data_IF_749503161328
#
_entry.id   IF_749503161328
#
_cell.length_a   1.000
_cell.length_b   1.000
_cell.length_c   1.000
_cell.angle_alpha   90.00
_cell.angle_beta   90.00
_cell.angle_gamma   90.00
#
_symmetry.space_group_name_H-M   'P 1'
#
loop_
_entity.id
_entity.type
_entity.pdbx_description
1 polymer ?
#
# COMPACT_ATOMS: atom_id res chain seq x y z
N UNK A 1 -29.33 -13.00 -11.66
CA UNK A 1 -28.76 -12.18 -11.70
C UNK A 1 -27.05 -12.03 -12.01
N UNK A 2 -26.62 -11.22 -13.51
CA UNK A 2 -25.39 -10.93 -13.86
C UNK A 2 -24.38 -10.57 -12.42
N UNK A 3 -22.83 -11.07 -13.31
CA UNK A 3 -21.90 -10.63 -12.03
C UNK A 3 -22.26 -8.84 -11.74
N UNK A 4 -22.35 -8.32 -12.47
CA UNK A 4 -22.02 -6.73 -12.97
C UNK A 4 -23.46 -6.03 -11.49
N UNK A 5 -24.67 -7.20 -12.14
CA UNK A 5 -26.08 -6.07 -11.62
C UNK A 5 -25.22 -6.79 -10.14
N UNK A 6 -24.82 -7.98 -9.23
CA UNK A 6 -24.31 -8.24 -8.11
C UNK A 6 -23.16 -6.88 -7.49
N UNK A 7 -22.14 -6.91 -8.38
CA UNK A 7 -21.56 -6.01 -8.07
C UNK A 7 -21.58 -4.60 -7.68
N UNK A 8 -23.30 -4.22 -9.01
CA UNK A 8 -23.80 -2.46 -8.62
C UNK A 8 -24.61 -3.03 -7.10
N UNK A 9 -25.05 -3.72 -7.15
CA UNK A 9 -26.06 -3.91 -5.67
C UNK A 9 -25.28 -3.72 -4.94
N UNK A 10 -23.97 -4.34 -4.60
CA UNK A 10 -22.88 -4.19 -3.16
C UNK A 10 -22.88 -2.57 -3.22
N UNK A 11 -21.98 -2.00 -4.32
CA UNK A 11 -21.38 -0.69 -4.68
C UNK A 11 -23.02 0.40 -4.30
N UNK A 12 -24.36 0.13 -4.33
CA UNK A 12 -25.63 0.98 -3.98
C UNK A 12 -25.35 0.81 -2.95
N UNK A 13 -25.18 -0.48 -2.29
CA UNK A 13 -26.09 -0.77 -0.78
C UNK A 13 -24.91 0.03 0.30
N UNK A 14 -23.84 0.11 -0.22
CA UNK A 14 -22.12 0.99 0.09
C UNK A 14 -22.36 2.62 0.02
N UNK A 15 -22.91 3.16 -0.87
CA UNK A 15 -23.39 4.25 -0.79
C UNK A 15 -24.45 4.58 -0.26
N UNK A 16 -25.62 3.92 -0.18
CA UNK A 16 -26.63 3.96 1.23
C UNK A 16 -26.30 4.19 2.87
N UNK A 17 -25.15 3.56 2.60
CA UNK A 17 -24.69 3.19 4.10
C UNK A 17 -23.54 4.69 4.48
N UNK A 18 -23.09 5.09 3.40
CA UNK A 18 -21.90 6.01 3.81
C UNK A 18 -22.43 7.37 4.51
N UNK A 19 -23.90 7.68 4.60
CA UNK A 19 -24.32 9.00 5.49
C UNK A 19 -24.33 8.36 6.94
N UNK A 20 -24.45 7.21 7.25
CA UNK A 20 -24.61 6.13 8.67
C UNK A 20 -23.06 6.62 9.22
N UNK A 21 -22.15 6.55 8.33
CA UNK A 21 -20.93 6.11 9.09
C UNK A 21 -20.83 7.74 9.69
N UNK A 22 -20.18 7.50 11.13
CA UNK A 22 -19.77 8.17 12.35
C UNK A 22 -18.05 8.01 13.28
N UNK A 23 -17.38 9.02 13.60
CA UNK A 23 -15.90 8.31 14.01
C UNK A 23 -16.01 7.36 15.42
N UNK A 24 -17.04 7.70 16.01
CA UNK A 24 -17.33 7.46 17.87
C UNK A 24 -17.89 6.08 17.08
N UNK A 25 -19.25 5.90 16.46
CA UNK A 25 -19.85 4.48 15.84
C UNK A 25 -18.54 3.39 15.39
N UNK A 26 -18.00 4.06 14.21
CA UNK A 26 -16.72 3.70 13.71
C UNK A 26 -15.70 2.70 14.35
N UNK A 27 -15.39 3.58 15.39
CA UNK A 27 -13.97 3.28 16.33
C UNK A 27 -15.07 2.01 17.52
N UNK A 28 -15.86 2.39 17.90
CA UNK A 28 -17.12 0.88 18.47
C UNK A 28 -16.61 -0.46 17.45
N UNK A 29 -16.90 0.12 16.41
CA UNK A 29 -17.48 -1.41 15.49
C UNK A 29 -15.72 -2.14 14.91
N UNK A 30 -14.85 -0.98 14.55
CA UNK A 30 -13.37 -1.79 14.86
C UNK A 30 -12.99 -2.76 16.12
N UNK A 31 -13.47 -1.83 17.06
CA UNK A 31 -13.12 -2.82 18.80
C UNK A 31 -14.02 -4.02 19.14
N UNK A 32 -14.75 -3.90 17.74
CA UNK A 32 -15.95 -5.07 17.83
C UNK A 32 -15.33 -6.00 16.75
N UNK A 33 -14.71 -5.62 16.00
CA UNK A 33 -14.47 -6.71 14.93
C UNK A 33 -13.19 -7.21 15.58
N UNK A 34 -12.63 -6.84 16.02
CA UNK A 34 -11.26 -6.74 16.80
C UNK A 34 -11.12 -8.33 17.63
N UNK A 35 -12.74 -7.95 18.50
CA UNK A 35 -13.19 -8.80 19.21
C UNK A 35 -13.41 -10.14 18.80
N UNK A 36 -14.45 -9.90 17.48
CA UNK A 36 -14.95 -10.97 16.87
C UNK A 36 -13.93 -11.96 16.48
N UNK A 37 -12.73 -11.44 15.39
CA UNK A 37 -11.92 -11.74 15.13
C UNK A 37 -11.10 -13.11 16.07
N UNK A 38 -10.83 -12.74 17.50
CA UNK A 38 -10.23 -13.47 18.07
C UNK A 38 -11.26 -14.66 18.77
N UNK A 39 -12.61 -14.47 18.74
CA UNK A 39 -13.53 -15.31 19.17
C UNK A 39 -14.12 -16.22 17.95
N UNK A 40 -13.71 -15.84 16.65
CA UNK A 40 -13.99 -16.52 15.34
C UNK A 40 -12.77 -17.14 14.72
N UNK A 41 -11.42 -17.31 15.57
CA UNK A 41 -10.31 -17.82 14.84
C UNK A 41 -10.22 -19.07 14.59
N UNK A 42 -11.12 -20.12 14.93
CA UNK A 42 -11.33 -21.08 14.62
C UNK A 42 -12.09 -21.53 12.73
N UNK A 43 -12.54 -20.77 13.00
CA UNK A 43 -13.75 -20.76 11.30
C UNK A 43 -13.28 -19.56 10.27
N UNK A 44 -12.05 -18.32 11.32
CA UNK A 44 -11.00 -18.24 10.02
C UNK A 44 -9.86 -19.20 9.62
N UNK A 45 -9.46 -19.98 10.23
CA UNK A 45 -8.41 -20.61 9.75
C UNK A 45 -8.74 -21.47 9.42
N UNK A 46 -10.04 -22.13 9.89
CA UNK A 46 -10.73 -23.60 8.74
C UNK A 46 -11.06 -23.28 7.35
N UNK A 47 -11.27 -21.90 7.24
CA UNK A 47 -11.62 -20.64 5.92
C UNK A 47 -10.55 -20.84 5.00
N UNK A 48 -9.21 -20.56 5.60
CA UNK A 48 -8.16 -20.49 4.96
C UNK A 48 -7.59 -21.55 5.12
N UNK A 49 -7.61 -23.06 6.03
CA UNK A 49 -7.00 -23.93 5.20
C UNK A 49 -7.70 -24.54 4.21
N UNK A 50 -9.24 -24.17 3.83
CA UNK A 50 -9.85 -24.67 2.57
C UNK A 50 -9.00 -23.88 1.44
N UNK A 51 -8.71 -22.62 1.14
CA UNK A 51 -8.34 -21.89 0.21
C UNK A 51 -6.86 -21.83 0.36
N UNK A 52 -6.23 -22.40 1.41
CA UNK A 52 -4.21 -23.06 1.15
C UNK A 52 -4.74 -24.04 -0.01
N UNK A 53 -5.55 -24.90 0.42
CA UNK A 53 -5.59 -26.29 0.18
C UNK A 53 -6.03 -26.80 -1.65
N UNK A 54 -6.81 -25.57 -1.93
CA UNK A 54 -7.29 -25.21 -3.00
C UNK A 54 -6.17 -24.42 -4.13
N UNK A 55 -5.33 -23.63 -3.25
CA UNK A 55 -4.41 -22.94 -3.83
C UNK A 55 -2.83 -23.67 -3.81
N UNK A 56 -2.73 -24.91 -3.04
CA UNK A 56 -1.36 -25.86 -2.78
C UNK A 56 -1.28 -26.48 -4.85
N UNK A 57 0.03 -25.99 -5.11
CA UNK A 57 0.13 -26.61 -6.63
C UNK A 57 0.03 -25.96 -8.01
N UNK A 58 -0.78 -24.22 -7.15
CA UNK A 58 -1.44 -23.50 -8.39
C UNK A 58 -0.59 -21.98 -8.30
N UNK A 59 -0.24 -22.09 -7.21
CA UNK A 59 0.37 -20.56 -7.06
C UNK A 59 1.89 -21.06 -6.02
N UNK A 60 2.48 -20.28 -6.39
CA UNK A 60 4.19 -20.02 -5.38
C UNK A 60 4.34 -20.13 -4.24
N UNK A 61 5.11 -20.04 -3.85
CA UNK A 61 5.65 -20.49 -1.99
C UNK A 61 5.75 -19.27 -1.43
N UNK A 62 6.02 -18.15 -2.16
CA UNK A 62 5.76 -16.66 -1.65
C UNK A 62 4.54 -16.02 -1.40
N UNK A 63 3.54 -16.51 -2.30
CA UNK A 63 2.35 -16.18 -2.54
C UNK A 63 1.52 -17.26 -1.62
N UNK A 64 1.72 -18.79 -1.59
CA UNK A 64 1.16 -19.12 -0.54
C UNK A 64 1.33 -19.05 0.88
N UNK A 65 3.01 -18.57 1.38
CA UNK A 65 2.79 -17.76 2.26
C UNK A 65 1.97 -16.60 2.94
N UNK A 66 1.79 -15.59 2.02
CA UNK A 66 0.93 -14.70 1.83
C UNK A 66 -0.06 -14.82 2.19
N UNK A 67 -0.94 -15.82 1.57
CA UNK A 67 -2.63 -16.85 1.68
C UNK A 67 -2.17 -17.36 2.85
N UNK A 68 -1.56 -17.85 3.60
CA UNK A 68 -1.50 -18.64 5.00
C UNK A 68 -1.78 -17.72 5.96
N UNK A 69 -3.09 -18.18 6.80
CA UNK A 69 -3.36 -17.50 8.37
C UNK A 69 -2.86 -18.47 8.94
N UNK A 70 -1.89 -18.68 10.45
CA UNK A 70 -2.25 -18.82 11.03
C UNK A 70 -2.64 -18.27 12.57
N UNK A 71 -2.62 -18.88 14.07
CA UNK A 71 -3.16 -18.35 15.07
C UNK A 71 -2.26 -16.95 15.16
N UNK A 72 -0.59 -17.02 15.28
CA UNK A 72 -0.12 -15.55 15.60
C UNK A 72 -0.26 -14.40 14.19
N UNK A 73 -0.46 -15.09 13.48
CA UNK A 73 -1.23 -14.12 12.15
C UNK A 73 -3.11 -13.67 12.52
N UNK A 74 -3.35 -13.81 12.90
CA UNK A 74 -5.21 -14.14 13.02
C UNK A 74 -4.76 -13.07 14.42
N UNK A 75 -4.23 -13.22 15.45
CA UNK A 75 -4.13 -12.51 16.68
C UNK A 75 -3.58 -11.02 15.81
N UNK A 76 -2.48 -11.02 15.05
CA UNK A 76 -2.15 -9.84 14.73
C UNK A 76 -3.24 -8.87 13.96
N UNK A 77 -4.28 -9.74 13.38
CA UNK A 77 -5.35 -8.71 12.54
C UNK A 77 -6.28 -7.88 13.77
N UNK A 78 -6.43 -8.80 14.72
CA UNK A 78 -7.45 -8.06 15.89
C UNK A 78 -6.79 -7.05 16.69
N UNK A 79 -5.67 -7.16 16.57
CA UNK A 79 -4.58 -6.14 17.39
C UNK A 79 -4.52 -4.63 16.45
N UNK A 80 -4.46 -5.10 14.96
CA UNK A 80 -4.17 -4.18 13.95
C UNK A 80 -6.06 -3.75 14.08
N UNK A 81 -6.73 -4.13 14.01
CA UNK A 81 -8.37 -3.44 14.05
C UNK A 81 -8.50 -2.78 15.46
N UNK A 82 -7.91 -3.35 16.39
CA UNK A 82 -8.05 -2.58 17.81
C UNK A 82 -7.16 -1.11 17.68
N UNK A 83 -5.92 -1.57 16.85
CA UNK A 83 -5.29 -0.41 17.05
C UNK A 83 -5.98 0.95 16.06
N UNK A 84 -6.43 0.40 14.97
CA UNK A 84 -7.10 1.35 14.22
C UNK A 84 -8.08 1.99 15.01
N UNK A 85 -8.96 1.32 15.70
CA UNK A 85 -10.42 1.88 16.34
C UNK A 85 -9.63 3.11 18.06
N UNK A 86 -8.24 2.85 17.72
CA UNK A 86 -7.63 3.94 18.46
C UNK A 86 -6.84 5.13 18.52
N UNK A 87 -6.74 4.98 16.75
CA UNK A 87 -6.03 6.50 16.07
C UNK A 87 -6.80 7.71 16.12
N UNK A 88 -6.82 8.63 16.45
CA UNK A 88 -7.10 9.82 16.33
C UNK A 88 -8.15 10.07 14.91
N UNK A 89 -9.67 10.22 14.87
CA UNK A 89 -10.18 10.56 13.94
C UNK A 89 -9.69 11.73 12.94
N UNK A 90 -9.77 11.55 11.46
CA UNK A 90 -9.44 12.56 10.64
C UNK A 90 -10.13 13.99 11.13
N UNK A 91 -9.14 14.89 11.27
CA UNK A 91 -10.02 16.38 11.58
C UNK A 91 -10.93 17.17 9.87
N UNK A 92 -12.30 17.07 10.65
CA UNK A 92 -13.26 17.33 9.78
C UNK A 92 -12.98 18.56 8.86
N UNK A 93 -12.65 19.86 9.92
CA UNK A 93 -12.21 21.07 9.37
C UNK A 93 -10.56 20.83 8.74
N UNK A 94 -10.22 21.50 8.28
CA UNK A 94 -8.93 21.71 8.30
C UNK A 94 -8.36 23.35 8.02
N UNK A 95 -9.41 23.87 8.16
CA UNK A 95 -8.93 25.88 8.69
C UNK A 95 -10.25 26.84 8.22
N UNK A 96 -10.39 27.64 8.70
CA UNK A 96 -11.17 28.46 8.55
C UNK A 96 -10.73 29.94 8.36
N UNK A 97 -11.19 30.96 7.70
CA UNK A 97 -10.84 32.21 7.41
C UNK A 97 -12.01 33.62 6.96
N UNK A 98 -12.14 34.40 7.46
CA UNK A 98 -13.26 35.28 6.78
C UNK A 98 -12.41 36.86 5.66
N UNK A 99 -13.47 36.01 4.67
CA UNK A 99 -12.81 37.50 3.38
C UNK A 99 -12.83 38.68 3.42
N UNK A 100 -12.55 39.68 2.37
CA UNK A 100 -12.86 40.83 3.08
C UNK A 100 -14.38 41.17 3.20
N UNK A 101 -15.02 40.73 2.07
CA UNK A 101 -16.72 41.26 2.06
C UNK A 101 -17.23 40.54 3.27
N UNK A 102 -16.72 40.06 4.04
CA UNK A 102 -17.17 39.06 5.78
C UNK A 102 -17.80 37.42 5.26
N UNK A 103 -17.75 37.01 4.10
CA UNK A 103 -18.33 35.82 3.84
C UNK A 103 -16.84 34.68 4.53
N UNK A 104 -17.73 33.91 5.53
CA UNK A 104 -16.98 33.27 6.68
C UNK A 104 -16.49 31.65 5.75
N UNK A 105 -15.63 31.76 5.45
CA UNK A 105 -15.02 30.15 4.63
C UNK A 105 -14.71 28.83 5.61
N UNK A 106 -15.09 28.13 5.19
CA UNK A 106 -14.08 26.84 6.10
C UNK A 106 -13.52 25.34 5.14
N UNK A 107 -12.53 25.51 4.75
CA UNK A 107 -11.98 24.09 4.02
C UNK A 107 -11.98 22.87 5.02
N UNK A 108 -12.85 22.22 4.19
CA UNK A 108 -13.21 21.05 4.82
C UNK A 108 -13.05 19.57 4.11
N UNK A 109 -12.74 17.87 4.94
CA UNK A 109 -12.61 17.10 4.58
C UNK A 109 -13.74 16.59 4.51
N UNK A 110 -14.15 16.19 3.54
CA UNK A 110 -14.94 15.06 3.33
C UNK A 110 -14.76 13.74 2.87
N UNK A 111 -15.96 12.72 3.04
CA UNK A 111 -15.28 11.14 2.56
C UNK A 111 -15.30 11.19 0.87
N UNK A 112 -14.68 10.60 0.20
CA UNK A 112 -15.11 9.88 -0.84
C UNK A 112 -16.15 9.31 -1.51
N UNK A 113 -16.61 8.38 -0.24
CA UNK A 113 -17.52 8.01 -0.59
C UNK A 113 -17.65 6.15 -0.54
N UNK A 114 -18.14 5.79 -1.68
CA UNK A 114 -17.86 4.04 -1.70
C UNK A 114 -16.19 4.01 -2.50
N UNK A 115 -15.41 3.04 -2.13
CA UNK A 115 -14.14 3.00 -2.41
C UNK A 115 -14.20 1.26 -2.58
N UNK A 116 -13.59 0.95 -4.16
CA UNK A 116 -13.33 -0.19 -4.53
C UNK A 116 -11.78 -0.85 -4.00
N UNK A 117 -11.73 -1.79 -3.62
CA UNK A 117 -10.84 -2.63 -3.04
C UNK A 117 -10.17 -3.83 -4.28
N UNK A 118 -9.36 -4.12 -5.24
CA UNK A 118 -9.09 -5.57 -5.41
C UNK A 118 -7.86 -5.81 -5.11
N UNK A 119 -7.67 -7.45 -4.60
CA UNK A 119 -6.28 -7.70 -3.72
C UNK A 119 -6.13 -9.11 -4.28
N UNK A 120 -4.88 -9.85 -4.01
CA UNK A 120 -4.91 -10.90 -4.86
C UNK A 120 -4.46 -12.09 -3.37
N UNK A 121 -4.73 -13.41 -3.24
CA UNK A 121 -3.86 -13.51 -2.13
C UNK A 121 -3.87 -13.21 -0.99
N UNK A 122 -4.35 -12.26 -0.21
CA UNK A 122 -3.83 -11.82 1.08
C UNK A 122 -5.58 -11.53 1.35
N UNK A 123 -5.80 -12.40 2.48
CA UNK A 123 -7.07 -12.06 3.15
C UNK A 123 -7.01 -10.75 4.46
N UNK A 124 -5.53 -10.87 5.15
CA UNK A 124 -5.69 -10.00 5.81
C UNK A 124 -5.76 -8.42 5.03
N UNK A 125 -5.75 -7.71 3.90
CA UNK A 125 -6.12 -6.94 3.20
C UNK A 125 -7.34 -6.31 3.29
N UNK A 126 -8.53 -7.70 3.36
CA UNK A 126 -9.37 -7.22 3.45
C UNK A 126 -10.05 -6.23 4.74
N UNK A 127 -9.65 -7.07 6.11
CA UNK A 127 -9.52 -5.75 7.49
C UNK A 127 -8.98 -4.72 7.15
N UNK A 128 -7.18 -4.34 7.11
CA UNK A 128 -6.61 -3.26 6.61
C UNK A 128 -7.26 -2.09 6.04
N UNK A 129 -7.87 -3.12 4.86
CA UNK A 129 -8.53 -1.83 4.03
C UNK A 129 -9.84 -1.38 4.40
N UNK A 130 -11.01 -2.39 5.13
CA UNK A 130 -11.59 -1.88 5.56
C UNK A 130 -11.91 -0.95 6.62
N UNK A 131 -10.87 -0.63 7.50
CA UNK A 131 -10.66 -0.72 8.57
C UNK A 131 -10.29 1.03 8.29
N UNK A 132 -9.07 0.82 7.39
CA UNK A 132 -8.96 2.32 6.52
C UNK A 132 -10.03 3.00 6.32
N UNK A 133 -10.77 2.52 5.74
CA UNK A 133 -11.86 3.26 4.84
C UNK A 133 -13.23 3.32 5.52
N UNK A 134 -13.60 2.62 6.54
CA UNK A 134 -14.40 3.05 7.75
C UNK A 134 -13.91 4.14 8.15
N UNK A 135 -12.47 4.28 9.09
CA UNK A 135 -11.83 4.93 9.57
C UNK A 135 -12.15 6.84 9.24
N UNK A 136 -12.01 6.78 7.47
CA UNK A 136 -12.35 7.76 6.98
C UNK A 136 -13.23 8.28 6.42
N UNK A 137 -14.59 7.64 7.38
CA UNK A 137 -15.79 7.22 7.00
C UNK A 137 -16.22 7.26 5.45
N UNK A 138 -15.35 6.76 5.13
CA UNK A 138 -16.03 6.09 3.28
C UNK A 138 -15.99 4.60 3.89
N UNK A 139 -16.86 3.94 3.05
CA UNK A 139 -17.98 2.55 2.78
C UNK A 139 -17.12 1.62 1.65
N UNK A 140 -16.95 0.35 1.90
CA UNK A 140 -16.22 -0.10 1.16
C UNK A 140 -16.84 -1.29 -0.18
N UNK A 141 -16.56 -1.63 -1.18
CA UNK A 141 -16.42 -2.68 -2.00
C UNK A 141 -15.21 -3.57 -2.44
N UNK A 142 -15.14 -4.83 -1.78
CA UNK A 142 -13.94 -5.55 -1.55
C UNK A 142 -13.83 -6.49 -2.66
N UNK A 143 -12.87 -7.17 -3.50
CA UNK A 143 -12.84 -8.05 -4.26
C UNK A 143 -11.26 -9.02 -4.08
N UNK A 144 -11.56 -9.99 -4.04
CA UNK A 144 -10.11 -10.73 -3.68
C UNK A 144 -9.97 -11.60 -5.05
N UNK A 145 -9.17 -12.13 -5.22
CA UNK A 145 -9.15 -13.09 -6.37
C UNK A 145 -9.43 -14.52 -5.22
N UNK A 146 -9.68 -16.01 -6.16
CA UNK A 146 -10.42 -16.83 -6.01
C UNK A 146 -9.63 -17.92 -4.85
N UNK A 147 -8.38 -17.66 -4.82
CA UNK A 147 -6.93 -18.27 -3.66
C UNK A 147 -7.63 -17.63 -2.27
N UNK A 148 -8.05 -16.36 -1.92
CA UNK A 148 -8.46 -15.81 -0.86
C UNK A 148 -9.86 -15.66 -0.30
N UNK A 149 -10.82 -16.21 -1.48
CA UNK A 149 -12.39 -16.03 -1.44
C UNK A 149 -13.19 -16.55 -0.14
N UNK A 150 -12.51 -17.58 0.52
CA UNK A 150 -13.95 -18.26 1.39
C UNK A 150 -13.24 -17.98 2.50
N UNK A 151 -12.00 -17.86 2.77
CA UNK A 151 -11.48 -16.48 4.27
C UNK A 151 -11.81 -14.89 4.12
N UNK A 152 -11.88 -14.62 3.31
CA UNK A 152 -12.41 -13.16 2.88
C UNK A 152 -14.09 -12.87 3.14
N UNK A 153 -14.34 -14.02 2.61
CA UNK A 153 -16.28 -14.42 2.81
C UNK A 153 -16.46 -14.49 4.14
N UNK A 154 -16.10 -15.28 5.16
CA UNK A 154 -15.90 -15.23 6.67
C UNK A 154 -15.56 -13.91 7.48
N UNK A 155 -14.16 -13.04 6.78
CA UNK A 155 -13.74 -11.93 7.73
C UNK A 155 -14.56 -10.74 7.13
N UNK A 156 -15.57 -10.63 6.35
CA UNK A 156 -16.63 -9.54 5.82
C UNK A 156 -17.84 -9.85 6.47
N UNK A 157 -18.45 -11.59 6.00
CA UNK A 157 -20.15 -12.01 7.09
C UNK A 157 -20.00 -11.79 8.25
N UNK A 158 -18.79 -12.83 8.90
CA UNK A 158 -18.77 -13.13 10.09
C UNK A 158 -18.27 -12.08 10.81
N UNK A 159 -17.57 -10.94 10.56
CA UNK A 159 -16.51 -10.17 11.09
C UNK A 159 -16.98 -9.20 11.28
N UNK A 160 -16.82 -8.29 10.07
CA UNK A 160 -17.14 -6.95 9.70
C UNK A 160 -18.48 -6.48 9.69
N UNK A 161 -19.33 -7.07 9.02
CA UNK A 161 -20.60 -6.91 9.29
C UNK A 161 -21.29 -6.93 10.74
N UNK A 162 -21.44 -8.43 11.58
CA UNK A 162 -21.92 -8.33 12.60
C UNK A 162 -21.09 -7.20 13.61
N UNK A 163 -20.40 -6.86 13.51
CA UNK A 163 -19.66 -5.51 14.20
C UNK A 163 -19.98 -4.38 13.83
N UNK A 164 -20.24 -4.23 12.46
CA UNK A 164 -21.42 -2.41 11.68
C UNK A 164 -22.42 -2.70 12.88
N UNK A 165 -23.67 -3.98 12.75
CA UNK A 165 -24.80 -4.02 13.09
C UNK A 165 -24.58 -3.98 14.54
N UNK A 166 -23.74 -4.17 15.09
CA UNK A 166 -23.97 -4.08 16.83
C UNK A 166 -24.09 -2.75 17.56
N UNK A 167 -23.12 -2.02 16.40
CA UNK A 167 -23.08 -0.26 16.32
C UNK A 167 -24.28 0.24 15.98
N UNK A 168 -25.45 -0.43 15.19
CA UNK A 168 -26.27 0.46 14.62
C UNK A 168 -25.73 1.05 13.71
N UNK A 169 -24.61 0.72 12.83
CA UNK A 169 -24.43 0.65 11.77
C UNK A 169 -24.83 0.06 10.61
N UNK A 170 -25.20 0.28 9.15
CA UNK A 170 -25.40 -0.31 8.28
C UNK A 170 -24.79 -1.18 7.50
N UNK A 171 -24.68 -2.87 8.19
CA UNK A 171 -24.16 -4.04 7.49
C UNK A 171 -23.51 -3.10 5.94
N UNK A 172 -23.97 -3.53 4.55
CA UNK A 172 -23.69 -2.89 3.82
C UNK A 172 -22.96 -1.78 3.32
N UNK A 173 -22.09 -1.01 4.57
CA UNK A 173 -21.09 -0.12 4.50
C UNK A 173 -19.76 -1.33 3.86
N UNK A 174 -20.01 -2.45 4.10
CA UNK A 174 -19.20 -3.12 3.77
C UNK A 174 -19.67 -4.15 2.51
N UNK A 175 -19.15 -3.98 1.31
CA UNK A 175 -19.63 -5.01 0.46
C UNK A 175 -18.21 -5.36 0.00
N UNK A 176 -18.74 -7.40 -0.50
CA UNK A 176 -17.71 -8.03 -0.76
C UNK A 176 -18.77 -8.75 -2.03
N UNK A 177 -17.82 -8.86 -3.32
CA UNK A 177 -17.81 -9.73 -4.75
C UNK A 177 -17.74 -11.01 -4.41
N UNK A 178 -18.85 -11.59 -4.61
CA UNK A 178 -18.42 -13.19 -4.45
C UNK A 178 -18.18 -13.84 -5.58
N UNK A 179 -17.52 -13.81 -6.10
CA UNK A 179 -16.66 -14.20 -7.20
C UNK A 179 -15.60 -14.34 -7.51
N UNK A 180 -15.26 -14.79 -7.76
CA UNK A 180 -13.69 -15.93 -8.35
C UNK A 180 -13.12 -15.04 -9.39
N UNK A 181 -13.75 -15.05 -10.52
CA UNK A 181 -13.83 -14.45 -11.55
C UNK A 181 -13.03 -13.33 -12.27
N UNK A 182 -12.26 -13.28 -12.94
CA UNK A 182 -11.61 -12.09 -13.18
C UNK A 182 -12.17 -10.73 -13.77
N UNK A 183 -13.38 -11.24 -14.56
CA UNK A 183 -14.12 -9.88 -14.61
C UNK A 183 -15.03 -9.57 -13.69
N UNK A 184 -14.82 -9.78 -12.80
CA UNK A 184 -15.60 -9.22 -10.92
C UNK A 184 -14.14 -7.71 -11.05
N UNK A 185 -12.91 -8.05 -11.51
CA UNK A 185 -12.09 -6.96 -11.00
C UNK A 185 -12.43 -5.36 -12.27
N UNK A 186 -12.59 -6.61 -13.42
CA UNK A 186 -12.74 -4.88 -14.23
C UNK A 186 -14.38 -4.89 -14.21
N UNK A 187 -15.02 -4.98 -13.90
CA UNK A 187 -16.27 -3.87 -13.53
C UNK A 187 -16.42 -3.28 -12.28
N UNK A 188 -15.60 -3.95 -11.11
CA UNK A 188 -15.33 -3.24 -9.90
C UNK A 188 -14.92 -1.44 -10.35
N UNK A 189 -13.48 -1.75 -11.68
CA UNK A 189 -13.26 -0.13 -12.02
C UNK A 189 -13.98 0.17 -12.77
N UNK A 190 -15.55 -0.38 -13.62
CA UNK A 190 -16.40 0.26 -14.14
C UNK A 190 -17.40 1.02 -14.00
N UNK A 191 -17.51 1.40 -12.36
CA UNK A 191 -18.68 1.81 -12.35
C UNK A 191 -18.96 3.53 -11.53
N UNK A 192 -17.75 4.18 -11.97
CA UNK A 192 -17.32 5.86 -11.78
C UNK A 192 -18.42 6.58 -10.97
N UNK A 193 -19.87 6.36 -11.00
CA UNK A 193 -20.87 7.08 -10.49
C UNK A 193 -20.94 6.29 -8.73
N UNK A 194 -20.75 4.99 -8.83
CA UNK A 194 -20.57 4.06 -7.55
C UNK A 194 -19.30 4.08 -7.08
N UNK A 195 -18.67 3.59 -7.58
CA UNK A 195 -17.29 3.79 -7.14
C UNK A 195 -16.06 4.17 -7.73
N UNK A 196 -16.16 5.55 -7.43
CA UNK A 196 -15.38 6.88 -8.12
C UNK A 196 -13.75 6.33 -7.68
N UNK A 197 -13.16 5.40 -6.72
CA UNK A 197 -11.69 5.53 -6.52
C UNK A 197 -11.74 4.11 -6.18
N UNK A 198 -11.00 3.01 -6.65
CA UNK A 198 -10.42 1.67 -6.75
C UNK A 198 -9.01 1.56 -6.37
N UNK A 199 -8.46 1.09 -4.57
CA UNK A 199 -7.32 0.61 -4.45
C UNK A 199 -6.69 -1.04 -5.11
N UNK A 200 -6.06 -0.46 -6.06
CA UNK A 200 -5.36 -2.03 -6.89
C UNK A 200 -4.27 -2.40 -5.55
N UNK A 201 -4.06 -4.10 -5.75
CA UNK A 201 -2.60 -4.32 -4.95
C UNK A 201 -2.87 -5.87 -5.94
N UNK A 202 -1.93 -5.68 -6.36
CA UNK A 202 -1.51 -7.07 -7.38
C UNK A 202 -0.47 -7.07 -7.89
N UNK A 203 -0.09 -8.04 -8.71
CA UNK A 203 0.68 -8.15 -9.73
C UNK A 203 0.84 -6.80 -10.56
N UNK A 204 1.98 -5.98 -10.91
CA UNK A 204 1.84 -4.80 -11.60
C UNK A 204 1.30 -5.07 -12.89
N UNK A 205 1.48 -6.18 -13.98
CA UNK A 205 1.04 -6.59 -15.24
C UNK A 205 -0.43 -5.96 -14.62
N UNK A 206 -1.17 -6.90 -14.41
CA UNK A 206 -2.73 -6.88 -13.70
C UNK A 206 -2.95 -5.75 -12.97
N UNK A 207 -2.20 -4.82 -11.94
CA UNK A 207 -2.81 -3.88 -11.57
C UNK A 207 -2.61 -2.64 -12.66
N UNK A 208 -1.33 -2.31 -14.01
CA UNK A 208 -1.32 -1.73 -14.59
C UNK A 208 -2.76 -1.77 -15.99
N UNK A 209 -2.99 -2.62 -16.29
CA UNK A 209 -4.25 -3.30 -16.82
C UNK A 209 -5.38 -2.90 -16.28
N UNK A 210 -5.88 -2.92 -14.94
CA UNK A 210 -7.27 -2.25 -14.40
C UNK A 210 -6.74 -1.19 -14.03
N UNK A 211 -5.73 -0.19 -13.85
CA UNK A 211 -5.52 1.28 -13.97
C UNK A 211 -5.93 1.69 -15.88
N UNK A 212 -5.29 1.30 -16.27
CA UNK A 212 -5.79 1.71 -18.24
C UNK A 212 -7.29 1.76 -17.65
N UNK A 213 -7.89 0.45 -17.92
CA UNK A 213 -9.53 0.38 -18.12
C UNK A 213 -10.35 1.48 -16.93
N UNK A 214 -10.00 1.05 -15.57
CA UNK A 214 -10.44 2.46 -15.32
C UNK A 214 -10.18 3.55 -15.14
N UNK A 215 -9.37 3.95 -16.10
CA UNK A 215 -8.69 5.96 -16.61
C UNK A 215 -9.96 5.91 -17.64
N UNK A 216 -9.84 4.81 -18.70
CA UNK A 216 -11.00 4.76 -19.47
C UNK A 216 -12.17 4.75 -19.28
N UNK A 217 -12.86 4.54 -18.15
CA UNK A 217 -14.18 4.64 -17.51
C UNK A 217 -14.44 5.83 -16.73
N UNK A 218 -13.45 6.40 -16.33
CA UNK A 218 -13.56 7.75 -15.21
C UNK A 218 -13.26 7.25 -14.10
N UNK A 219 -12.63 6.27 -13.67
CA UNK A 219 -12.55 5.39 -12.36
C UNK A 219 -11.11 6.04 -12.14
N UNK A 220 -10.49 6.31 -10.80
CA UNK A 220 -9.41 7.02 -10.01
C UNK A 220 -8.47 5.41 -9.47
N UNK A 221 -7.73 5.65 -9.11
CA UNK A 221 -7.51 4.56 -8.77
C UNK A 221 -5.84 4.78 -7.86
N UNK A 222 -5.67 3.98 -7.07
CA UNK A 222 -4.23 3.90 -6.43
C UNK A 222 -3.88 2.31 -6.14
N UNK A 223 -2.77 2.64 -6.76
CA UNK A 223 -1.85 1.32 -7.26
C UNK A 223 -1.03 1.31 -6.44
N UNK A 224 -0.67 -0.56 -5.60
CA UNK A 224 0.34 -0.52 -5.32
C UNK A 224 0.55 -1.87 -6.56
N UNK A 225 1.89 -1.45 -7.05
CA UNK A 225 1.84 -2.70 -8.10
C UNK A 225 3.56 -2.84 -8.11
N UNK A 226 4.35 -1.79 -8.01
CA UNK A 226 5.55 -1.84 -8.25
C UNK A 226 6.61 -1.68 -7.10
N UNK A 227 7.74 -1.94 -6.57
CA UNK A 227 8.43 -2.49 -5.81
C UNK A 227 10.12 -1.66 -5.75
N UNK A 228 10.62 -1.97 -4.70
CA UNK A 228 12.31 -2.08 -4.84
C UNK A 228 12.82 -0.77 -4.39
N UNK A 229 13.86 -1.15 -3.34
CA UNK A 229 14.20 -0.15 -2.15
C UNK A 229 16.03 -0.19 -3.27
N UNK A 230 16.40 1.37 -3.46
CA UNK A 230 17.76 1.86 -3.75
C UNK A 230 18.36 2.15 -2.77
N UNK A 231 19.30 1.49 -2.22
CA UNK A 231 20.69 2.19 -1.54
C UNK A 231 21.80 2.97 -1.74
N UNK A 232 22.05 4.31 -2.20
CA UNK A 232 23.43 4.86 -2.44
C UNK A 232 24.22 4.77 -1.49
N UNK A 233 25.76 4.40 -1.74
CA UNK A 233 26.97 4.33 -1.18
C UNK A 233 27.42 5.10 -1.89
N UNK A 234 27.59 6.73 -0.84
CA UNK A 234 28.25 7.87 -1.69
C UNK A 234 30.32 7.39 -1.20
N UNK A 235 31.23 8.48 -1.68
CA UNK A 235 32.32 8.56 -1.39
C UNK A 235 33.03 8.39 -0.26
N UNK A 236 32.26 9.59 0.57
CA UNK A 236 32.09 9.27 2.01
C UNK A 236 31.67 8.61 3.40
N UNK A 237 30.64 7.38 2.62
CA UNK A 237 30.30 6.16 3.52
C UNK A 237 31.36 5.77 4.75
N UNK A 238 30.97 5.28 5.43
CA UNK A 238 31.73 4.36 6.01
C UNK A 238 31.32 3.01 6.16
N UNK A 239 32.25 2.61 5.48
CA UNK A 239 32.16 0.87 5.15
C UNK A 239 31.43 -0.34 5.76
N UNK A 240 31.55 0.44 7.53
CA UNK A 240 30.86 -0.06 8.58
C UNK A 240 29.29 0.00 8.60
N UNK A 241 28.69 1.30 8.03
CA UNK A 241 27.34 1.77 7.99
C UNK A 241 27.22 1.37 6.57
N UNK A 242 27.44 1.18 5.64
CA UNK A 242 27.00 0.72 4.10
C UNK A 242 27.02 -0.76 4.29
N UNK A 243 27.86 -1.29 4.95
CA UNK A 243 27.41 -2.85 5.08
C UNK A 243 25.92 -3.21 5.99
N UNK A 244 25.86 -2.83 6.91
CA UNK A 244 25.37 -2.60 8.18
C UNK A 244 23.29 -2.35 7.52
N UNK A 245 23.44 -1.07 7.03
CA UNK A 245 22.31 -0.92 6.15
C UNK A 245 22.04 -1.52 5.01
N UNK A 246 23.24 -2.18 4.02
CA UNK A 246 22.71 -3.19 3.09
C UNK A 246 22.17 -4.33 3.72
N UNK A 247 22.80 -4.46 4.86
CA UNK A 247 22.09 -6.35 5.19
C UNK A 247 20.83 -6.12 5.85
N UNK A 248 20.88 -5.10 6.35
CA UNK A 248 19.01 -4.34 7.77
C UNK A 248 17.93 -4.29 6.43
N UNK A 249 18.33 -3.93 5.08
CA UNK A 249 17.73 -4.06 3.79
C UNK A 249 17.24 -4.89 3.20
N UNK A 250 18.27 -5.98 3.21
CA UNK A 250 18.05 -7.51 2.75
C UNK A 250 17.32 -8.31 3.93
N UNK A 251 16.60 -8.19 5.20
CA UNK A 251 16.43 -9.26 5.96
C UNK A 251 15.24 -9.83 5.58
N UNK A 252 14.41 -9.65 4.88
CA UNK A 252 13.46 -10.29 4.26
C UNK A 252 13.69 -10.10 2.42
N UNK A 253 13.13 -10.94 1.92
CA UNK A 253 13.38 -10.89 0.24
C UNK A 253 12.00 -10.69 -0.66
N UNK A 254 11.11 -11.19 0.10
CA UNK A 254 9.56 -11.20 -0.88
C UNK A 254 9.13 -10.06 -1.00
N UNK A 255 9.40 -8.91 0.28
CA UNK A 255 8.68 -7.95 -0.07
C UNK A 255 9.05 -6.46 -0.86
N UNK A 256 8.16 -5.34 -0.81
CA UNK A 256 8.43 -4.40 -2.08
C UNK A 256 9.16 -3.13 -1.61
N UNK A 257 9.59 -3.35 -0.29
CA UNK A 257 10.87 -2.32 0.34
C UNK A 257 12.13 -2.69 0.99
N UNK A 258 12.02 -4.05 0.09
CA UNK A 258 13.63 -4.58 0.21
C UNK A 258 14.67 -3.77 -0.47
N UNK A 259 16.01 -3.70 -0.29
CA UNK A 259 16.82 -3.54 -1.44
C UNK A 259 17.15 -4.11 -2.32
N UNK A 260 17.04 -3.54 -3.67
CA UNK A 260 16.92 -4.10 -4.63
C UNK A 260 17.74 -3.57 -5.57
N UNK A 261 18.46 -2.31 -5.91
CA UNK A 261 19.02 -1.63 -6.55
C UNK A 261 20.53 -0.84 -5.47
N UNK A 262 21.51 -1.69 -5.54
CA UNK A 262 22.64 -0.79 -4.81
C UNK A 262 23.78 -0.26 -5.45
N UNK A 263 23.47 0.81 -5.78
CA UNK A 263 24.53 2.31 -6.39
C UNK A 263 25.50 2.28 -5.54
N UNK A 264 26.35 2.37 -6.11
CA UNK A 264 28.14 2.49 -5.16
C UNK A 264 29.01 3.52 -5.97
N UNK A 265 29.31 4.68 -5.68
CA UNK A 265 29.93 5.64 -5.63
C UNK A 265 31.89 5.20 -6.11
N UNK A 266 31.79 5.78 -7.16
CA UNK A 266 33.50 4.81 -8.28
C UNK A 266 34.11 5.55 -6.58
N UNK A 267 33.71 6.55 -6.22
CA UNK A 267 34.85 6.63 -4.81
C UNK A 267 34.81 5.81 -4.19
N UNK A 268 33.84 5.17 -3.96
CA UNK A 268 33.47 4.08 -2.74
C UNK A 268 33.64 3.07 -3.30
N UNK A 269 34.58 2.53 -4.38
CA UNK A 269 34.63 0.99 -5.68
C UNK A 269 35.06 0.53 -4.25
N UNK A 270 36.13 1.05 -3.58
CA UNK A 270 36.99 -0.06 -2.24
C UNK A 270 36.02 -0.50 -1.93
N UNK A 271 34.95 -0.21 -1.32
CA UNK A 271 33.98 -1.36 -0.64
C UNK A 271 33.33 -2.56 -1.61
N UNK A 272 33.40 -2.40 -2.78
CA UNK A 272 32.49 -3.51 -3.68
C UNK A 272 32.98 -4.93 -3.12
N UNK A 273 34.48 -5.59 -2.70
CA UNK A 273 34.31 -6.70 -2.54
C UNK A 273 33.48 -6.90 -1.17
N UNK A 274 33.33 -5.87 -0.19
CA UNK A 274 32.78 -6.40 1.02
C UNK A 274 30.89 -6.60 0.85
N UNK A 275 30.68 -5.80 0.19
CA UNK A 275 29.12 -5.63 -0.27
C UNK A 275 28.96 -7.27 -0.95
N UNK A 276 29.66 -7.65 -2.13
CA UNK A 276 29.62 -8.75 -3.00
C UNK A 276 29.81 -10.17 -2.03
N UNK A 277 30.68 -10.08 -0.76
CA UNK A 277 30.74 -10.90 0.07
C UNK A 277 29.58 -11.01 0.82
N UNK A 278 28.77 -9.30 1.55
CA UNK A 278 27.32 -9.91 1.92
C UNK A 278 26.41 -10.25 0.97
N UNK A 279 26.10 -10.10 -0.06
CA UNK A 279 25.15 -10.65 -0.75
C UNK A 279 25.69 -12.13 -1.26
N UNK A 280 26.88 -12.74 -1.34
CA UNK A 280 26.98 -13.88 -1.16
C UNK A 280 26.53 -15.04 0.21
N UNK A 281 26.64 -13.95 0.97
CA UNK A 281 26.60 -14.84 2.65
C UNK A 281 24.94 -15.18 2.70
N UNK A 282 24.34 -14.03 1.98
CA UNK A 282 23.02 -13.98 1.83
C UNK A 282 22.43 -14.90 0.95
N UNK A 283 23.08 -15.58 0.07
CA UNK A 283 22.53 -16.98 -1.17
C UNK A 283 22.01 -15.75 -1.66
N UNK A 284 22.35 -14.41 -2.11
CA UNK A 284 22.11 -13.24 -3.87
C UNK A 284 22.22 -13.93 -4.78
N UNK A 285 21.98 -14.07 -5.81
CA UNK A 285 22.32 -13.63 -7.18
C UNK A 285 22.33 -12.41 -7.46
N UNK A 286 23.74 -11.91 -8.11
CA UNK A 286 24.10 -10.31 -8.01
C UNK A 286 24.23 -10.42 -9.35
N UNK A 287 23.05 -9.36 -9.84
CA UNK A 287 23.11 -8.77 -11.35
C UNK A 287 23.60 -7.68 -11.42
N UNK A 288 24.10 -6.75 -12.67
CA UNK A 288 24.64 -5.61 -12.76
C UNK A 288 25.50 -4.69 -13.57
N UNK A 289 25.93 -3.64 -13.40
CA UNK A 289 27.02 -3.15 -14.77
C UNK A 289 27.85 -2.49 -12.77
N UNK A 290 28.95 -3.39 -13.04
CA UNK A 290 30.56 -3.01 -12.69
C UNK A 290 31.69 -2.92 -13.46
N UNK A 291 32.01 -2.11 -14.56
CA UNK A 291 33.01 -2.20 -15.34
C UNK A 291 32.61 -3.42 -16.28
N UNK A 292 31.37 -3.77 -16.48
CA UNK A 292 30.93 -4.90 -17.36
C UNK A 292 31.38 -6.39 -16.98
N UNK A 293 31.74 -6.47 -15.67
CA UNK A 293 31.94 -8.06 -14.71
C UNK A 293 31.12 -8.77 -14.36
N UNK A 294 29.53 -8.21 -14.61
CA UNK A 294 28.24 -8.69 -14.06
C UNK A 294 27.15 -8.67 -15.13
N UNK A 295 26.66 -9.99 -15.35
CA UNK A 295 25.78 -9.95 -16.27
C UNK A 295 23.83 -8.94 -15.94
N UNK A 296 23.53 -8.39 -16.91
CA UNK A 296 22.66 -7.70 -16.75
C UNK A 296 21.23 -8.01 -17.92
N UNK A 297 20.20 -8.69 -17.47
CA UNK A 297 19.62 -9.15 -18.00
C UNK A 297 18.01 -8.33 -18.19
N UNK A 298 17.69 -8.15 -17.10
CA UNK A 298 16.76 -7.16 -16.89
C UNK A 298 17.09 -5.52 -16.98
N UNK A 299 16.28 -4.57 -17.01
CA UNK A 299 15.68 -2.98 -16.56
C UNK A 299 16.98 -3.03 -15.04
N UNK A 300 17.29 -2.14 -15.11
CA UNK A 300 18.00 -1.64 -13.69
C UNK A 300 17.51 -1.66 -12.48
N UNK A 301 16.23 -1.03 -12.62
CA UNK A 301 15.16 -1.02 -11.25
C UNK A 301 14.43 -2.21 -11.21
N UNK A 302 14.74 -3.48 -12.27
CA UNK A 302 13.78 -4.05 -12.10
C UNK A 302 13.27 -4.97 -10.46
N UNK A 303 11.99 -5.14 -10.48
CA UNK A 303 11.81 -5.47 -9.01
C UNK A 303 12.12 -7.11 -8.71
N UNK A 304 12.80 -7.44 -8.14
CA UNK A 304 13.08 -8.67 -8.11
C UNK A 304 12.26 -9.51 -6.56
N UNK A 305 11.66 -8.68 -6.26
CA UNK A 305 10.92 -9.52 -5.12
C UNK A 305 9.37 -10.07 -6.03
N UNK A 306 9.04 -9.17 -7.11
CA UNK A 306 7.91 -9.54 -7.54
C UNK A 306 8.04 -10.61 -8.28
N UNK A 307 9.53 -11.34 -8.71
CA UNK A 307 9.84 -12.38 -9.56
C UNK A 307 10.00 -13.78 -8.34
N UNK A 308 9.36 -14.60 -8.94
CA UNK A 308 8.85 -15.44 -8.03
C UNK A 308 10.23 -16.68 -7.74
N UNK A 309 10.86 -16.86 -9.16
CA UNK A 309 11.56 -17.98 -9.33
C UNK A 309 13.30 -17.19 -9.19
N UNK A 310 13.10 -16.10 -8.90
CA UNK A 310 14.31 -14.87 -8.73
C UNK A 310 14.29 -13.69 -7.57
N UNK A 311 13.39 -13.95 -6.60
CA UNK A 311 13.74 -13.07 -5.55
C UNK A 311 14.99 -13.28 -4.92
N UNK A 312 15.57 -14.32 -5.12
CA UNK A 312 17.48 -14.01 -4.34
C UNK A 312 17.90 -13.81 -5.43
N UNK A 313 17.37 -12.73 -6.04
CA UNK A 313 18.47 -11.67 -7.07
C UNK A 313 18.58 -10.17 -5.89
N UNK A 314 19.67 -9.60 -6.37
CA UNK A 314 20.10 -8.06 -6.03
C UNK A 314 20.60 -7.62 -7.57
N UNK A 315 20.58 -5.77 -7.21
CA UNK A 315 21.02 -5.44 -8.54
C UNK A 315 22.45 -4.71 -8.17
N UNK A 316 23.60 -4.54 -8.61
CA UNK A 316 24.59 -3.82 -8.50
C UNK A 316 24.98 -2.51 -9.21
N UNK A 317 25.21 -1.78 -9.22
CA UNK A 317 25.85 -0.37 -10.23
C UNK A 317 26.70 0.15 -9.49
N UNK A 318 27.82 0.23 -10.55
CA UNK A 318 28.85 1.71 -10.03
C UNK A 318 28.41 2.81 -10.65
N UNK A 319 28.01 4.32 -10.35
CA UNK A 319 27.82 5.55 -10.81
C UNK A 319 29.04 6.56 -10.37
N UNK A 320 28.77 7.67 -11.42
CA UNK A 320 29.70 8.37 -11.64
C UNK A 320 29.50 9.76 -10.58
N UNK A 321 29.31 9.21 -9.33
CA UNK A 321 28.56 10.26 -8.20
C UNK A 321 27.16 10.32 -7.92
N UNK A 322 26.90 11.90 -6.91
CA UNK A 322 25.62 11.94 -6.35
C UNK A 322 24.40 11.74 -7.91
N UNK A 323 24.92 12.90 -8.92
CA UNK A 323 23.71 13.24 -9.83
C UNK A 323 23.56 12.08 -10.97
N UNK A 324 24.15 11.22 -11.31
CA UNK A 324 23.97 9.73 -11.70
C UNK A 324 23.07 8.91 -11.08
N UNK A 325 23.69 9.09 -9.62
CA UNK A 325 22.93 8.19 -8.72
C UNK A 325 21.34 8.37 -8.15
N UNK A 326 21.09 10.11 -8.05
CA UNK A 326 19.95 10.55 -8.02
C UNK A 326 19.10 10.59 -9.17
N UNK A 327 19.54 10.65 -10.40
CA UNK A 327 19.15 10.27 -11.86
C UNK A 327 18.45 8.48 -12.05
N UNK A 328 19.62 7.91 -11.58
CA UNK A 328 18.94 6.38 -11.91
C UNK A 328 18.08 6.13 -10.48
N UNK A 329 18.21 6.44 -9.55
CA UNK A 329 17.08 6.08 -8.76
C UNK A 329 15.70 7.18 -8.89
N UNK A 330 15.46 8.26 -10.08
CA UNK A 330 14.12 9.15 -10.16
C UNK A 330 13.81 8.11 -11.81
N UNK A 331 14.13 8.02 -12.74
CA UNK A 331 14.26 7.08 -13.84
C UNK A 331 13.77 5.83 -14.17
N UNK A 332 15.24 5.28 -13.58
CA UNK A 332 14.88 3.59 -13.65
C UNK A 332 14.47 2.58 -12.64
N UNK A 333 13.60 3.30 -11.55
CA UNK A 333 13.17 2.39 -10.42
C UNK A 333 11.50 2.91 -10.44
N UNK A 334 10.80 2.34 -9.57
CA UNK A 334 9.81 2.54 -9.51
C UNK A 334 9.44 3.54 -8.70
N UNK A 335 10.56 3.98 -7.81
CA UNK A 335 10.17 5.86 -6.76
C UNK A 335 9.92 5.35 -5.77
N UNK A 336 10.07 3.52 -5.20
CA UNK A 336 9.56 3.30 -3.88
C UNK A 336 10.19 4.01 -2.38
N UNK A 337 11.39 3.77 -2.52
CA UNK A 337 12.09 4.14 -1.67
C UNK A 337 13.52 4.20 -1.96
N UNK A 338 14.42 5.31 -1.71
CA UNK A 338 16.08 5.45 -1.72
C UNK A 338 16.57 6.24 -0.85
N UNK A 339 17.73 5.34 -0.65
CA UNK A 339 18.86 6.13 0.56
C UNK A 339 19.82 6.23 0.14
N UNK A 340 20.75 7.44 0.70
CA UNK A 340 21.90 7.29 0.49
C UNK A 340 22.52 7.28 2.38
N UNK A 341 23.95 6.41 1.64
CA UNK A 341 25.01 6.25 2.70
C UNK A 341 25.70 7.57 2.79
N UNK A 342 26.22 8.47 3.41
CA UNK A 342 27.01 8.93 3.58
C UNK A 342 27.30 9.82 5.10
N UNK A 343 28.79 10.17 4.67
CA UNK A 343 29.23 10.89 5.74
C UNK A 343 29.11 12.61 6.09
N UNK A 344 28.70 12.81 4.23
CA UNK A 344 28.85 14.00 4.06
C UNK A 344 27.36 14.82 4.16
N UNK A 345 27.45 15.67 4.95
CA UNK A 345 25.66 16.28 4.65
C UNK A 345 25.55 17.20 3.95
N UNK A 346 26.19 17.51 3.02
CA UNK A 346 25.71 18.45 2.08
C UNK A 346 25.44 17.36 0.48
N UNK A 347 25.77 16.29 0.76
CA UNK A 347 25.71 15.10 -0.07
C UNK A 347 24.42 14.76 0.26
N UNK A 348 24.00 14.62 0.95
CA UNK A 348 23.12 13.63 1.98
C UNK A 348 21.78 14.42 1.64
N UNK A 349 21.75 15.90 1.65
CA UNK A 349 20.71 16.67 2.08
C UNK A 349 20.48 16.87 0.15
N UNK A 350 21.35 17.36 -0.53
CA UNK A 350 21.28 17.12 -2.01
C UNK A 350 20.43 15.95 -2.72
N UNK A 351 21.07 14.60 -2.06
CA UNK A 351 20.11 13.53 -2.74
C UNK A 351 19.15 13.23 -2.23
N UNK A 352 18.35 13.64 -1.28
CA UNK A 352 17.07 13.63 -0.57
C UNK A 352 16.54 14.96 -1.11
N UNK A 353 17.11 16.03 -1.29
CA UNK A 353 16.22 16.90 -2.42
C UNK A 353 16.18 16.63 -3.64
N UNK A 354 16.92 16.05 -4.63
CA UNK A 354 17.07 15.09 -5.44
C UNK A 354 16.05 14.39 -5.86
N UNK A 355 15.82 13.48 -4.75
CA UNK A 355 15.01 12.31 -5.18
C UNK A 355 13.50 12.60 -5.16
N UNK A 356 12.84 11.85 -6.03
CA UNK A 356 11.73 12.69 -6.67
C UNK A 356 10.33 11.29 -6.16
N UNK A 357 11.18 9.90 -5.60
CA UNK A 357 10.47 8.99 -5.00
C UNK A 357 9.03 9.68 -3.21
N UNK A 358 8.14 8.24 -3.23
CA UNK A 358 7.79 8.31 -2.34
C UNK A 358 8.52 8.34 -0.78
N UNK A 359 9.76 7.77 -0.83
CA UNK A 359 10.23 8.13 0.77
C UNK A 359 11.71 8.32 0.18
N UNK A 360 12.94 9.07 0.67
CA UNK A 360 14.24 9.22 0.66
C UNK A 360 14.69 9.37 2.11
N UNK A 361 15.75 8.91 2.29
CA UNK A 361 16.32 8.24 3.31
C UNK A 361 17.65 8.88 3.34
N UNK A 362 18.27 9.31 4.75
CA UNK A 362 19.66 9.44 4.68
C UNK A 362 20.30 8.23 6.11
N UNK A 363 20.94 7.74 5.53
CA UNK A 363 21.65 6.30 6.91
C UNK A 363 20.84 5.84 7.77
N UNK A 364 19.66 5.30 6.81
CA UNK A 364 18.15 4.47 7.19
C UNK A 364 18.25 3.04 6.15
N UNK A 365 17.55 2.60 6.99
CA UNK A 365 17.41 1.29 5.50
C UNK A 365 16.10 1.35 4.70
N UNK A 366 15.62 1.24 3.93
CA UNK A 366 14.71 1.32 2.69
C UNK A 366 13.23 0.38 3.41
N UNK A 367 14.00 -0.44 4.43
CA UNK A 367 12.78 -1.10 5.56
C UNK A 367 12.02 -0.11 6.01
N UNK A 368 11.91 1.01 6.18
CA UNK A 368 11.07 2.03 6.56
C UNK A 368 10.22 2.56 6.11
N UNK A 369 10.07 2.11 4.53
CA UNK A 369 8.80 2.16 3.81
C UNK A 369 7.56 1.64 3.48
N UNK A 370 7.13 1.87 4.73
CA UNK A 370 5.66 1.04 5.55
C UNK A 370 5.02 2.17 5.65
N UNK A 371 3.58 1.72 6.01
CA UNK A 371 3.14 2.56 6.53
C UNK A 371 2.76 2.76 8.21
N UNK A 372 3.03 1.39 8.61
CA UNK A 372 3.26 1.14 10.26
C UNK A 372 4.19 2.32 11.14
N UNK A 373 5.01 2.10 10.14
CA UNK A 373 6.86 2.46 10.86
C UNK A 373 7.17 4.46 10.15
N UNK A 374 6.07 4.44 9.30
CA UNK A 374 6.28 6.13 8.93
C UNK A 374 4.94 6.86 9.38
N UNK A 375 3.85 6.10 9.88
CA UNK A 375 2.58 6.95 10.17
C UNK A 375 2.02 6.80 11.30
N UNK A 376 2.21 4.83 11.88
CA UNK A 376 2.04 4.64 12.74
C UNK A 376 0.49 4.04 12.87
N UNK A 377 0.17 3.89 11.48
CA UNK A 377 -1.16 3.16 10.82
C UNK A 377 -0.83 2.48 10.03
N UNK A 378 -1.66 0.77 9.82
CA UNK A 378 -1.33 0.26 8.38
C UNK A 378 -1.94 1.21 7.20
N UNK A 379 -1.07 0.61 5.79
CA UNK A 379 -1.47 1.34 5.07
C UNK A 379 -2.28 0.66 3.74
N UNK A 380 -3.67 1.35 3.22
CA UNK A 380 -4.44 0.40 1.97
C UNK A 380 -3.36 -0.16 0.92
N UNK A 381 -1.85 0.56 0.82
CA UNK A 381 -1.23 0.13 -0.19
C UNK A 381 -0.57 1.26 -0.03
N UNK A 382 1.31 1.30 -0.79
CA UNK A 382 2.03 2.25 -0.88
C UNK A 382 1.74 2.20 -2.54
N UNK A 383 1.11 3.97 -3.31
CA UNK A 383 1.89 4.52 -4.54
C UNK A 383 2.54 4.78 -4.77
N UNK A 384 3.10 4.46 -5.97
CA UNK A 384 4.53 5.40 -6.25
C UNK A 384 4.02 6.02 -7.70
N UNK A 385 2.48 6.14 -7.96
CA UNK A 385 2.33 6.67 -9.22
C UNK A 385 2.53 8.08 -9.14
N UNK A 386 2.78 8.91 -10.00
CA UNK A 386 3.03 10.62 -10.06
C UNK A 386 1.64 11.34 -9.41
N UNK A 387 0.50 10.91 -10.97
CA UNK A 387 -0.92 10.95 -10.48
C UNK A 387 -1.96 10.18 -10.58
N UNK A 388 -3.08 10.06 -9.98
CA UNK A 388 -3.14 10.74 -8.55
C UNK A 388 -2.56 10.46 -7.70
N UNK A 389 -2.26 11.37 -6.81
CA UNK A 389 -2.01 11.50 -5.58
C UNK A 389 -2.81 10.92 -4.56
N UNK A 390 -2.38 10.80 -3.11
CA UNK A 390 -0.96 11.02 -2.47
C UNK A 390 -0.19 9.91 -3.02
N UNK A 391 1.56 10.00 -3.04
CA UNK A 391 2.39 9.16 -3.49
C UNK A 391 2.47 8.34 -1.73
N UNK A 392 3.37 7.49 -1.79
CA UNK A 392 3.89 6.60 -0.65
C UNK A 392 2.49 5.67 0.45
N UNK A 393 2.90 5.16 1.33
CA UNK A 393 1.78 4.71 2.24
C UNK A 393 0.60 5.88 2.32
N UNK A 394 -0.87 4.76 1.28
CA UNK A 394 -2.04 5.66 1.70
C UNK A 394 -3.01 5.12 2.78
N UNK A 395 -3.11 5.97 3.49
CA UNK A 395 -3.94 5.77 5.33
C UNK A 395 -5.27 6.35 4.81
N UNK A 396 -6.22 6.07 5.82
CA UNK A 396 -7.09 6.96 6.32
C UNK A 396 -7.18 8.45 5.83
N UNK A 397 -6.11 9.01 6.75
CA UNK A 397 -5.78 10.61 6.32
C UNK A 397 -5.23 10.90 4.96
N UNK A 398 -5.68 10.26 3.73
CA UNK A 398 -5.24 10.81 2.71
C UNK A 398 -6.33 10.92 1.94
N UNK A 399 -7.76 9.71 2.00
CA UNK A 399 -8.91 9.15 1.67
C UNK A 399 -10.19 9.83 1.78
N UNK A 400 -10.01 11.32 1.29
CA UNK A 400 -10.88 12.25 1.30
C UNK A 400 -10.72 13.47 0.18
N UNK A 401 -11.88 14.19 0.03
CA UNK A 401 -12.09 15.22 -0.97
C UNK A 401 -12.22 16.10 -0.34
N UNK A 402 -11.23 17.52 -0.33
CA UNK A 402 -12.19 18.97 -0.25
C UNK A 402 -12.79 19.67 -0.68
N UNK A 403 -13.98 19.81 0.25
CA UNK A 403 -14.75 20.95 0.00
C UNK A 403 -14.88 22.55 1.26
N UNK A 404 -15.21 23.54 0.07
CA UNK A 404 -15.27 24.85 1.11
C UNK A 404 -16.91 24.83 1.09
N UNK A 405 -16.72 25.54 2.61
CA UNK A 405 -18.02 25.57 2.65
C UNK A 405 -18.12 27.18 3.09
N UNK A 406 -19.20 27.83 2.61
CA UNK A 406 -18.88 29.25 2.81
C UNK A 406 -20.27 30.10 3.57
N UNK A 407 -20.20 30.83 4.42
CA UNK A 407 -21.50 31.40 4.53
C UNK A 407 -21.08 32.69 5.04
N UNK A 408 -22.76 33.53 4.22
CA UNK A 408 -22.88 35.06 4.27
C UNK A 408 -24.21 34.77 4.78
N UNK A 409 -24.33 36.18 4.95
CA UNK A 409 -25.65 36.95 5.40
C UNK A 409 -26.79 37.26 4.68
N UNK A 410 -26.34 37.45 3.27
CA UNK A 410 -27.06 37.57 2.14
C UNK A 410 -26.77 38.72 1.54
N UNK A 411 -25.47 39.64 2.12
CA UNK A 411 -25.49 40.77 1.02
C UNK A 411 -23.89 41.06 0.64
N UNK A 412 -23.50 40.29 0.77
CA UNK A 412 -22.21 39.66 -0.35
C UNK A 412 -22.42 39.76 -1.37
N UNK A 413 -21.35 40.53 -2.39
CA UNK A 413 -21.56 40.64 -3.88
C UNK A 413 -19.98 40.32 -3.95
N UNK A 414 -19.78 39.80 -5.27
CA UNK A 414 -18.36 39.81 -6.09
C UNK A 414 -18.18 41.25 -6.91
#
# INVERSE_FOLDING_TARGET
MSLHDLIQAEAAAANRAAPALRDDAVAEALRGAARIVTERQDEILLANADDCAAATGRLDEGTLDRLRLDGPRVAALARQLAAMADVEPLAREAGSWTLANGLRVSERRIPIGTVGANFEARPNVALDVAGQLLKSLNTAVLRTGGAALATVTVLVDEVLRPALEAVGLPPGAIGLVRSPDREGARLLVSLPRLIPLVILRGSGETTAALGRLAAERGVRTLAHAEGGGVLYVHGSASAERALALAEASLDRLGVCNRLNLALVDREAAGLLPALLDLFKAKELEVRGDVDGALPLDQPLGHEWASDPDRVATITIRLVDGLEEAVRLANEETSGLAAGIVAEDTEAATRFLDGYRGTTAFWNVTTRFTDGYELTGAPETGINVDWTPGPRGPVTYRDLWLRQYRVVGDGTQRR
#
